data_IF_636286755175
#
_entry.id   IF_636286755175
#
_cell.length_a   1.000
_cell.length_b   1.000
_cell.length_c   1.000
_cell.angle_alpha   90.00
_cell.angle_beta   90.00
_cell.angle_gamma   90.00
#
_symmetry.space_group_name_H-M   'P 1'
#
loop_
_entity.id
_entity.type
_entity.pdbx_description
1 polymer ?
#
# COMPACT_ATOMS: atom_id res chain seq x y z
N UNK A 1 -6.26 35.68 7.02
CA UNK A 1 -5.38 37.05 6.54
C UNK A 1 -5.24 38.60 6.71
N UNK A 2 -4.57 39.47 6.89
CA UNK A 2 -4.77 40.98 7.23
C UNK A 2 -4.01 41.81 6.21
N UNK A 3 -4.59 42.73 6.15
CA UNK A 3 -3.75 43.78 5.21
C UNK A 3 -2.26 44.49 5.28
N UNK A 4 -1.80 45.43 4.50
CA UNK A 4 -0.61 45.57 4.89
C UNK A 4 -0.40 46.84 4.29
N UNK A 5 -0.40 47.99 4.93
CA UNK A 5 0.00 47.87 6.48
C UNK A 5 -1.45 47.62 7.05
N UNK A 6 -1.54 47.12 8.65
CA UNK A 6 -2.49 46.51 9.11
C UNK A 6 -3.46 47.70 9.68
N UNK A 7 -4.76 47.70 8.49
CA UNK A 7 -5.44 48.79 8.99
C UNK A 7 -6.27 48.45 10.10
N UNK A 8 -7.01 49.10 10.96
CA UNK A 8 -8.44 48.66 11.55
C UNK A 8 -7.84 47.63 13.42
N UNK A 9 -6.97 46.49 13.05
CA UNK A 9 -6.76 45.55 13.91
C UNK A 9 -7.50 44.84 13.74
N UNK A 10 -8.13 44.68 12.19
CA UNK A 10 -9.03 42.97 11.81
C UNK A 10 -8.30 42.37 11.16
N UNK A 11 -8.50 40.85 11.66
CA UNK A 11 -7.33 39.62 11.42
C UNK A 11 -8.64 38.76 11.23
N UNK A 12 -8.43 38.02 10.04
CA UNK A 12 -9.59 37.06 9.37
C UNK A 12 -8.84 35.76 9.44
N UNK A 13 -9.22 34.64 10.17
CA UNK A 13 -8.55 33.45 10.62
C UNK A 13 -9.85 32.40 10.16
N UNK A 14 -9.49 31.70 9.30
CA UNK A 14 -10.20 30.42 8.83
C UNK A 14 -9.61 28.95 9.03
N UNK A 15 -10.02 28.04 9.52
CA UNK A 15 -9.90 26.51 9.36
C UNK A 15 -10.00 25.70 8.06
N UNK A 16 -9.14 25.14 7.65
CA UNK A 16 -9.43 24.48 5.98
C UNK A 16 -8.91 23.01 7.04
N UNK A 17 -9.87 22.18 6.79
CA UNK A 17 -9.62 20.27 6.63
C UNK A 17 -8.85 20.36 5.01
N UNK A 18 -7.89 19.66 4.94
CA UNK A 18 -7.31 19.26 3.94
C UNK A 18 -7.27 17.65 3.30
N UNK A 19 -7.64 17.20 2.42
CA UNK A 19 -7.84 16.19 1.96
C UNK A 19 -7.14 14.82 2.10
N UNK A 20 -6.81 14.14 1.95
CA UNK A 20 -5.61 13.07 1.63
C UNK A 20 -5.82 11.95 0.72
N UNK A 21 -5.04 11.06 0.26
CA UNK A 21 -4.66 10.68 -0.72
C UNK A 21 -5.90 9.74 -1.50
N UNK A 22 -6.79 9.51 -0.44
CA UNK A 22 -8.09 8.83 -0.69
C UNK A 22 -8.71 9.22 -1.57
N UNK A 23 -9.06 10.58 -1.56
CA UNK A 23 -9.66 11.16 -2.90
C UNK A 23 -8.87 11.72 -3.77
N UNK A 24 -10.10 10.75 -5.28
CA UNK A 24 -9.61 10.80 -6.32
C UNK A 24 -8.36 12.16 -7.13
N UNK A 25 -8.90 13.27 -6.87
CA UNK A 25 -8.65 14.07 -7.57
C UNK A 25 -6.95 14.68 -7.10
N UNK A 26 -7.00 14.36 -5.51
CA UNK A 26 -5.59 14.54 -4.37
C UNK A 26 -4.70 12.93 -5.14
N UNK A 27 -5.38 11.84 -4.90
CA UNK A 27 -4.86 11.20 -5.19
C UNK A 27 -3.86 10.46 -6.80
N UNK A 28 -4.70 11.62 -8.03
CA UNK A 28 -3.87 11.56 -9.13
C UNK A 28 -2.65 12.64 -9.48
N UNK A 29 -2.83 14.35 -9.24
CA UNK A 29 -2.51 14.35 -9.10
C UNK A 29 -0.95 15.22 -8.47
N UNK A 30 -1.39 14.67 -7.19
CA UNK A 30 -0.29 14.66 -5.85
C UNK A 30 0.79 13.76 -6.01
N UNK A 31 1.99 14.20 -6.64
CA UNK A 31 3.28 12.94 -6.56
C UNK A 31 3.21 12.52 -5.39
N UNK A 32 3.53 12.65 -4.03
CA UNK A 32 3.58 12.26 -3.20
C UNK A 32 2.57 10.66 -2.56
N UNK A 33 1.41 10.77 -3.40
CA UNK A 33 0.30 10.11 -3.49
C UNK A 33 0.28 8.87 -4.92
N UNK A 34 1.23 7.75 -4.44
CA UNK A 34 2.05 7.14 -5.73
C UNK A 34 1.56 5.86 -5.54
N UNK A 35 0.27 5.40 -4.47
CA UNK A 35 -0.47 4.07 -4.36
C UNK A 35 -1.29 4.19 -6.15
N UNK A 36 -1.90 5.04 -6.60
CA UNK A 36 -2.84 5.27 -7.95
C UNK A 36 -1.87 4.80 -9.08
N UNK A 37 -0.36 5.07 -8.41
CA UNK A 37 0.14 4.33 -9.90
C UNK A 37 1.33 3.12 -9.66
N UNK A 38 0.97 2.50 -9.06
CA UNK A 38 1.23 0.99 -8.26
C UNK A 38 0.75 -0.02 -9.05
N UNK A 39 1.17 -0.65 -9.75
CA UNK A 39 0.76 -1.90 -10.60
C UNK A 39 0.95 -3.26 -10.06
N UNK A 40 0.37 -4.49 -10.36
CA UNK A 40 1.15 -5.65 -9.88
C UNK A 40 0.35 -6.77 -10.84
N UNK A 41 1.17 -7.86 -10.71
CA UNK A 41 1.35 -9.40 -11.62
C UNK A 41 1.11 -9.91 -11.02
N UNK A 42 0.26 -11.37 -10.83
CA UNK A 42 0.08 -12.41 -9.99
C UNK A 42 0.46 -13.66 -10.73
N UNK A 43 1.53 -14.62 -10.60
CA UNK A 43 2.10 -15.47 -11.48
C UNK A 43 2.33 -16.72 -10.07
N UNK A 44 0.67 -17.07 -10.92
CA UNK A 44 0.27 -18.40 -9.92
C UNK A 44 1.36 -19.67 -10.33
N UNK A 45 1.92 -19.93 -11.24
CA UNK A 45 3.14 -21.36 -11.70
C UNK A 45 4.30 -21.00 -10.46
N UNK A 46 4.62 -19.88 -10.62
CA UNK A 46 6.10 -19.72 -9.52
C UNK A 46 5.91 -19.08 -8.52
N UNK A 47 4.22 -19.11 -8.05
CA UNK A 47 3.73 -18.54 -6.65
C UNK A 47 4.74 -17.29 -6.37
N UNK A 48 4.67 -16.09 -7.58
CA UNK A 48 5.33 -14.86 -7.24
C UNK A 48 4.51 -13.39 -7.60
N UNK A 49 4.25 -12.96 -7.03
CA UNK A 49 3.74 -11.29 -7.08
C UNK A 49 4.60 -10.47 -7.38
N UNK A 50 4.52 -9.71 -9.11
CA UNK A 50 5.58 -8.81 -9.33
C UNK A 50 5.24 -7.60 -9.18
N UNK A 51 5.55 -6.50 -8.53
CA UNK A 51 5.36 -5.32 -8.07
C UNK A 51 5.95 -4.38 -8.77
N UNK A 52 5.26 -3.72 -9.52
CA UNK A 52 5.91 -2.41 -10.03
C UNK A 52 5.72 -0.97 -10.17
N UNK A 53 6.01 -0.01 -9.78
CA UNK A 53 5.75 1.39 -9.38
C UNK A 53 6.44 2.43 -10.42
N UNK A 54 5.28 2.99 -11.33
CA UNK A 54 5.40 3.68 -12.31
C UNK A 54 5.61 4.94 -11.46
N UNK A 55 6.47 6.07 -11.80
CA UNK A 55 6.61 7.30 -11.38
C UNK A 55 6.74 7.41 -9.95
N UNK A 56 7.89 6.61 -9.65
CA UNK A 56 8.68 7.18 -8.18
C UNK A 56 9.79 7.99 -8.72
N UNK A 57 9.55 9.62 -7.65
CA UNK A 57 10.05 10.54 -8.36
C UNK A 57 11.86 10.16 -7.85
N UNK A 58 12.84 9.37 -8.10
CA UNK A 58 13.92 8.71 -8.13
C UNK A 58 14.26 8.29 -6.46
N UNK A 59 13.01 8.16 -6.17
CA UNK A 59 12.78 7.90 -4.34
C UNK A 59 12.68 6.33 -4.34
N UNK A 60 13.83 5.68 -3.27
CA UNK A 60 13.37 4.70 -2.84
C UNK A 60 12.50 3.88 -1.99
N UNK A 61 11.89 2.69 -2.28
CA UNK A 61 10.52 2.67 -1.97
C UNK A 61 10.59 0.81 -1.37
N UNK A 62 9.84 1.09 -0.09
CA UNK A 62 10.51 -0.43 0.68
C UNK A 62 8.45 -1.41 -0.08
N UNK A 63 8.62 -2.69 0.00
CA UNK A 63 7.70 -3.62 -0.64
C UNK A 63 7.83 -4.72 0.35
N UNK A 64 6.92 -4.94 0.66
CA UNK A 64 6.64 -5.97 1.50
C UNK A 64 5.04 -7.12 1.64
N UNK A 65 4.82 -8.11 1.65
CA UNK A 65 3.98 -8.86 1.74
C UNK A 65 3.82 -9.12 2.95
N UNK A 66 1.93 -9.27 3.29
CA UNK A 66 1.38 -9.16 4.56
C UNK A 66 -0.12 -9.35 4.53
N UNK A 67 -0.43 -9.92 5.59
CA UNK A 67 -1.43 -10.08 6.12
C UNK A 67 -2.55 -9.12 6.56
N UNK A 68 -3.36 -8.77 6.42
CA UNK A 68 -4.62 -8.21 6.25
C UNK A 68 -4.99 -8.47 7.90
N UNK A 69 -5.29 -8.08 8.66
CA UNK A 69 -6.03 -8.30 9.67
C UNK A 69 -6.24 -6.91 10.48
N UNK A 70 -6.08 -6.18 11.79
CA UNK A 70 -6.37 -5.13 12.33
C UNK A 70 -5.12 -4.16 12.04
N UNK A 71 -4.11 -4.59 11.96
CA UNK A 71 -2.75 -4.51 11.37
C UNK A 71 -2.44 -5.29 10.52
N UNK A 72 -1.06 -5.17 9.07
CA UNK A 72 -0.35 -5.82 8.57
C UNK A 72 0.39 -6.71 9.32
N UNK A 73 0.05 -8.07 9.40
CA UNK A 73 1.13 -9.07 9.76
C UNK A 73 2.25 -9.46 8.86
N UNK A 74 3.63 -9.06 9.05
CA UNK A 74 4.65 -9.52 8.21
C UNK A 74 4.48 -11.48 7.89
N UNK A 75 4.63 -11.56 6.31
CA UNK A 75 4.65 -12.28 5.84
C UNK A 75 6.15 -12.86 4.75
N UNK A 76 6.86 -11.81 4.85
CA UNK A 76 8.00 -12.23 4.22
C UNK A 76 9.13 -11.02 4.51
N UNK A 77 10.32 -11.17 3.58
CA UNK A 77 11.29 -10.14 3.70
C UNK A 77 10.58 -9.06 3.14
N UNK A 78 10.96 -7.70 3.61
CA UNK A 78 11.01 -6.34 3.01
C UNK A 78 11.58 -6.33 1.79
N UNK A 79 11.42 -5.85 1.02
CA UNK A 79 12.04 -5.68 -0.43
C UNK A 79 12.18 -4.02 -0.92
N UNK A 80 13.58 -3.79 -0.98
CA UNK A 80 13.37 -2.51 -1.27
C UNK A 80 13.81 -2.31 -2.86
N UNK A 81 12.88 -1.17 -3.62
CA UNK A 81 13.02 -0.81 -4.74
C UNK A 81 13.79 0.19 -4.99
N UNK A 82 14.87 0.30 -5.79
CA UNK A 82 15.34 1.65 -6.13
C UNK A 82 14.85 2.32 -6.60
N UNK A 83 14.77 3.55 -6.29
CA UNK A 83 14.48 4.79 -7.78
C UNK A 83 14.80 5.35 -8.63
N UNK A 84 15.92 4.61 -8.67
CA UNK A 84 17.10 5.53 -9.71
C UNK A 84 16.73 4.31 -11.14
N UNK A 85 15.76 3.35 -10.88
CA UNK A 85 15.46 2.27 -12.20
C UNK A 85 14.03 2.79 -12.69
N UNK A 86 13.73 3.26 -13.62
CA UNK A 86 12.62 4.07 -13.63
C UNK A 86 11.40 2.86 -14.40
N UNK A 87 11.80 1.76 -14.32
CA UNK A 87 11.35 0.10 -14.30
C UNK A 87 11.38 -0.73 -13.90
N UNK A 88 11.74 -0.80 -12.24
CA UNK A 88 12.40 -2.31 -11.45
C UNK A 88 10.81 -2.62 -10.79
N UNK A 89 10.68 -3.80 -11.24
CA UNK A 89 9.44 -4.37 -10.24
C UNK A 89 10.28 -5.34 -9.06
N UNK A 90 9.65 -5.12 -7.69
CA UNK A 90 10.30 -6.37 -7.16
C UNK A 90 8.61 -7.94 -7.51
N UNK A 91 10.01 -8.79 -7.13
CA UNK A 91 9.64 -10.19 -7.03
C UNK A 91 9.32 -11.02 -5.93
N UNK A 92 7.97 -10.98 -4.94
CA UNK A 92 7.37 -10.98 -3.84
C UNK A 92 7.28 -12.29 -4.59
N UNK A 93 7.44 -13.76 -3.45
CA UNK A 93 7.38 -15.04 -3.48
C UNK A 93 6.59 -15.31 -1.95
N UNK A 94 5.16 -16.00 -2.80
CA UNK A 94 4.12 -16.27 -1.48
C UNK A 94 4.10 -17.55 -1.34
N UNK A 95 3.51 -18.36 -0.37
CA UNK A 95 3.07 -19.22 0.04
C UNK A 95 2.23 -19.79 -0.04
N UNK A 96 0.86 -19.04 0.44
CA UNK A 96 -0.48 -19.68 -0.35
C UNK A 96 -0.70 -18.05 -0.65
N UNK A 97 -2.18 -18.39 -1.42
CA UNK A 97 -3.25 -17.19 -1.71
C UNK A 97 -4.07 -16.80 -1.03
N UNK A 98 -4.40 -16.10 0.03
CA UNK A 98 -5.52 -16.21 1.19
C UNK A 98 -5.61 -14.70 1.06
N UNK A 99 -7.17 -14.59 0.89
CA UNK A 99 -7.98 -13.24 0.68
C UNK A 99 -7.41 -12.00 1.07
N UNK A 100 -7.02 -12.32 2.80
CA UNK A 100 -6.20 -11.29 3.58
C UNK A 100 -4.74 -11.10 3.26
N UNK A 101 -4.27 -11.85 2.20
CA UNK A 101 -2.47 -11.32 1.54
C UNK A 101 -3.19 -10.33 0.73
N UNK A 102 -1.74 -9.50 1.14
CA UNK A 102 -1.74 -7.60 0.69
C UNK A 102 -0.54 -7.40 0.08
N UNK A 103 -0.62 -6.50 -0.40
CA UNK A 103 1.09 -5.81 -0.97
C UNK A 103 0.97 -4.42 0.52
N UNK A 104 1.77 -4.17 0.85
CA UNK A 104 2.45 -3.25 1.33
C UNK A 104 3.54 -2.52 1.12
N UNK A 105 3.14 -1.05 0.98
CA UNK A 105 4.22 -0.48 0.14
C UNK A 105 4.39 0.71 0.51
N UNK A 106 5.92 1.65 1.17
CA UNK A 106 6.13 2.98 1.94
C UNK A 106 7.35 3.46 0.98
N UNK A 107 7.05 4.97 1.13
CA UNK A 107 8.80 5.50 0.76
C UNK A 107 9.39 5.12 1.71
N UNK A 108 11.07 5.18 1.37
CA UNK A 108 12.01 5.19 2.26
C UNK A 108 12.02 6.51 2.62
N UNK A 109 11.24 7.05 3.25
CA UNK A 109 11.40 8.41 4.55
C UNK A 109 10.83 8.54 5.91
N UNK A 110 11.12 8.94 6.53
CA UNK A 110 10.73 9.31 7.95
C UNK A 110 9.24 9.54 8.05
N UNK A 111 8.44 9.45 8.77
CA UNK A 111 7.31 8.91 9.09
C UNK A 111 6.29 8.58 7.84
N UNK A 112 6.81 7.73 6.86
CA UNK A 112 6.01 7.33 5.54
C UNK A 112 5.32 6.97 5.67
N UNK A 113 3.60 7.23 5.32
CA UNK A 113 2.22 6.58 5.18
C UNK A 113 2.47 5.30 4.35
N UNK A 114 2.10 4.12 5.09
CA UNK A 114 2.35 2.83 4.40
C UNK A 114 0.82 2.85 3.79
N UNK A 115 0.88 2.17 2.48
CA UNK A 115 -0.14 1.81 1.62
C UNK A 115 -0.33 0.28 1.31
N UNK A 116 -1.58 -0.06 1.33
CA UNK A 116 -1.91 -1.08 1.53
C UNK A 116 -2.67 -1.61 0.16
N UNK A 117 -2.28 -2.71 -0.65
CA UNK A 117 -3.45 -2.98 -1.72
C UNK A 117 -3.74 -4.19 -1.81
N UNK A 118 -4.77 -5.21 -2.06
CA UNK A 118 -5.05 -6.36 -1.57
C UNK A 118 -6.06 -7.02 -2.22
N UNK A 119 -5.24 -7.59 -3.58
CA UNK A 119 -5.61 -8.15 -5.04
C UNK A 119 -6.30 -9.78 -4.34
N UNK A 120 -6.94 -9.88 -3.60
CA UNK A 120 -7.50 -11.58 -3.10
C UNK A 120 -8.86 -10.95 -2.63
N UNK A 121 -9.12 -9.68 -2.25
CA UNK A 121 -9.99 -9.70 -0.93
C UNK A 121 -11.67 -10.19 -1.47
N UNK A 122 -11.52 -9.96 -2.50
CA UNK A 122 -12.86 -9.96 -3.49
C UNK A 122 -13.05 -11.53 -3.88
N UNK A 123 -11.66 -12.10 -4.35
CA UNK A 123 -11.58 -13.37 -4.97
C UNK A 123 -12.36 -14.29 -4.26
N UNK A 124 -13.65 -14.95 -4.28
CA UNK A 124 -14.60 -15.63 -3.76
C UNK A 124 -14.02 -17.07 -4.58
N UNK A 125 -12.84 -17.06 -5.57
CA UNK A 125 -12.78 -18.32 -6.41
C UNK A 125 -11.79 -19.64 -5.73
N UNK A 126 -10.80 -18.85 -4.71
CA UNK A 126 -9.59 -19.80 -4.26
C UNK A 126 -9.76 -20.78 -2.68
N UNK A 127 -10.56 -19.94 -2.10
CA UNK A 127 -10.96 -20.35 -0.78
C UNK A 127 -11.27 -21.52 -0.59
N UNK A 128 -12.19 -21.98 -1.20
CA UNK A 128 -13.22 -23.22 -1.01
C UNK A 128 -12.06 -24.34 -1.72
N UNK A 129 -11.03 -24.77 -1.63
CA UNK A 129 -9.91 -25.61 -2.51
C UNK A 129 -9.13 -25.94 -1.47
N UNK A 130 -8.61 -25.04 -0.61
CA UNK A 130 -7.66 -25.43 0.41
C UNK A 130 -7.94 -25.11 1.90
N UNK A 131 -8.96 -25.02 2.09
CA UNK A 131 -9.32 -25.16 3.87
C UNK A 131 -10.07 -26.87 4.18
N UNK A 132 -8.63 -27.42 4.44
CA UNK A 132 -8.92 -28.38 5.28
C UNK A 132 -9.06 -28.33 6.49
N UNK A 133 -10.23 -28.93 7.04
CA UNK A 133 -10.79 -29.03 8.34
C UNK A 133 -9.97 -29.72 9.00
N UNK A 134 -9.27 -29.34 10.07
CA UNK A 134 -8.58 -30.29 11.20
C UNK A 134 -9.61 -30.65 12.23
N UNK A 135 -9.93 -31.49 12.57
CA UNK A 135 -10.80 -31.47 13.82
C UNK A 135 -10.12 -31.37 15.01
N UNK A 136 -10.19 -30.27 16.06
CA UNK A 136 -9.39 -30.82 17.24
C UNK A 136 -9.89 -32.42 18.07
N UNK A 137 -9.17 -32.99 18.11
CA UNK A 137 -9.58 -34.10 19.16
C UNK A 137 -9.43 -33.95 20.46
N UNK A 138 -10.95 -34.01 21.25
CA UNK A 138 -11.22 -33.49 22.47
C UNK A 138 -9.99 -33.85 23.07
N UNK A 139 -10.01 -32.75 23.73
CA UNK A 139 -9.25 -32.94 24.99
C UNK A 139 -9.57 -33.35 26.07
N UNK A 140 -8.61 -34.75 26.41
CA UNK A 140 -9.42 -35.26 27.68
C UNK A 140 -8.90 -34.88 28.83
#
# INVERSE_FOLDING_TARGET
MTTIPNYCGVKLTQEYYVEDCRNNDVGKNIPDCFVSKMAYNVDRTRKTISVNISDVQNRDCYVRLCHQRFVCEDVGPVTLIQGKDAMKSASLQYTQLLPCLCIEVWPAILDARRMQLCPFKNGNTVLEKDMKYIPHASAL
#
